data_IF_653898816634
#
_entry.id   IF_653898816634
#
_cell.length_a   1.000
_cell.length_b   1.000
_cell.length_c   1.000
_cell.angle_alpha   90.00
_cell.angle_beta   90.00
_cell.angle_gamma   90.00
#
_symmetry.space_group_name_H-M   'P 1'
#
loop_
_entity.id
_entity.type
_entity.pdbx_description
1 polymer ?
#
# COMPACT_ATOMS: atom_id res chain seq x y z
N UNK A 1 5.27 -12.05 3.70
CA UNK A 1 6.86 -12.15 2.65
C UNK A 1 7.91 -13.22 3.85
N UNK A 2 7.46 -12.60 4.75
CA UNK A 2 8.93 -13.00 5.90
C UNK A 2 8.96 -14.39 6.01
N UNK A 3 7.75 -14.91 6.54
CA UNK A 3 7.56 -16.08 7.01
C UNK A 3 7.66 -17.20 5.62
N UNK A 4 7.39 -16.96 4.51
CA UNK A 4 7.75 -17.52 2.90
C UNK A 4 9.30 -17.52 2.60
N UNK A 5 9.63 -16.03 3.08
CA UNK A 5 11.46 -16.11 2.69
C UNK A 5 12.17 -17.26 3.82
N UNK A 6 11.58 -17.65 4.92
CA UNK A 6 12.39 -18.17 6.15
C UNK A 6 12.14 -19.70 5.34
N UNK A 7 11.42 -20.25 5.02
CA UNK A 7 10.50 -21.37 4.48
C UNK A 7 11.15 -21.79 2.97
N UNK A 8 11.46 -20.83 2.59
CA UNK A 8 12.39 -21.15 1.23
C UNK A 8 13.48 -20.43 0.90
N UNK A 9 14.45 -20.59 2.29
CA UNK A 9 15.52 -19.81 2.49
C UNK A 9 16.51 -20.15 1.15
N UNK A 10 16.61 -21.64 1.17
CA UNK A 10 18.13 -22.52 0.26
C UNK A 10 17.60 -21.29 -1.49
N UNK A 11 16.21 -21.69 -1.76
CA UNK A 11 15.79 -21.27 -2.73
C UNK A 11 15.86 -19.57 -3.26
N UNK A 12 15.74 -18.87 -1.97
CA UNK A 12 15.51 -17.55 -1.55
C UNK A 12 17.23 -16.25 -1.62
N UNK A 13 17.74 -16.70 -1.08
CA UNK A 13 19.25 -16.82 -0.62
C UNK A 13 19.91 -15.98 -1.72
N UNK A 14 21.01 -14.68 -1.64
CA UNK A 14 21.91 -14.13 -1.62
C UNK A 14 21.05 -13.48 -2.69
N UNK A 15 19.97 -12.66 -2.76
CA UNK A 15 19.18 -11.86 -4.07
C UNK A 15 18.31 -10.48 -3.24
N UNK A 16 18.08 -10.18 -3.41
CA UNK A 16 16.83 -9.34 -3.46
C UNK A 16 15.90 -9.27 -4.33
N UNK A 17 14.50 -9.32 -3.57
CA UNK A 17 13.24 -8.91 -3.84
C UNK A 17 12.38 -7.85 -3.70
N UNK A 18 12.14 -7.45 -4.61
CA UNK A 18 10.66 -6.42 -4.76
C UNK A 18 9.82 -7.09 -4.09
N UNK A 19 8.93 -6.11 -3.24
CA UNK A 19 7.87 -6.69 -2.31
C UNK A 19 6.52 -5.80 -2.36
N UNK A 20 5.60 -5.59 -3.36
CA UNK A 20 4.30 -4.72 -3.54
C UNK A 20 3.15 -5.81 -3.99
N UNK A 21 2.52 -4.88 -4.36
CA UNK A 21 1.04 -5.75 -4.81
C UNK A 21 1.29 -5.28 -6.48
N UNK A 22 1.31 -6.16 -7.47
CA UNK A 22 1.32 -6.10 -8.82
C UNK A 22 0.40 -5.78 -9.29
N UNK A 23 -0.68 -5.59 -8.93
CA UNK A 23 -2.88 -5.30 -9.64
C UNK A 23 -2.88 -3.86 -8.43
N UNK A 24 -1.93 -3.04 -7.79
CA UNK A 24 -2.36 -1.78 -7.61
C UNK A 24 -1.00 -0.87 -7.52
N UNK A 25 -0.36 -1.12 -9.04
CA UNK A 25 0.82 0.36 -9.47
C UNK A 25 -0.41 1.37 -9.78
N UNK A 26 -0.73 2.40 -8.61
CA UNK A 26 -1.57 3.34 -8.70
C UNK A 26 -1.11 4.76 -8.62
N UNK A 27 -0.78 6.14 -9.39
CA UNK A 27 -0.61 7.14 -8.50
C UNK A 27 -1.51 7.85 -7.52
N UNK A 28 -0.87 8.67 -6.69
CA UNK A 28 -1.59 9.56 -5.75
C UNK A 28 -2.77 9.76 -6.08
N UNK A 29 -3.46 10.30 -7.44
CA UNK A 29 -4.65 10.56 -7.84
C UNK A 29 -5.38 9.31 -7.83
N UNK A 30 -4.83 8.09 -8.09
CA UNK A 30 -5.79 7.26 -8.76
C UNK A 30 -6.09 6.28 -7.01
N UNK A 31 -5.15 6.53 -6.62
CA UNK A 31 -4.97 5.90 -4.57
C UNK A 31 -6.29 6.43 -4.09
N UNK A 32 -6.32 7.63 -4.84
CA UNK A 32 -7.59 9.15 -4.15
C UNK A 32 -8.61 8.71 -4.43
N UNK A 33 -9.00 8.36 -5.30
CA UNK A 33 -10.17 7.82 -6.13
C UNK A 33 -10.79 5.97 -5.80
N UNK A 34 -9.39 5.67 -5.51
CA UNK A 34 -9.94 3.96 -4.88
C UNK A 34 -10.21 4.48 -3.19
N UNK A 35 -9.81 5.31 -2.64
CA UNK A 35 -10.28 5.39 -1.51
C UNK A 35 -11.71 6.10 -1.05
N UNK A 36 -11.84 7.40 -2.26
CA UNK A 36 -13.03 8.15 -2.35
C UNK A 36 -14.16 6.64 -2.46
N UNK A 37 -14.40 5.42 -3.39
CA UNK A 37 -15.39 4.59 -3.61
C UNK A 37 -15.56 4.30 -2.09
N UNK A 38 -14.71 3.73 -1.08
CA UNK A 38 -14.78 3.30 0.03
C UNK A 38 -15.36 4.31 1.50
N UNK A 39 -14.89 5.84 0.68
CA UNK A 39 -15.42 6.82 1.92
C UNK A 39 -15.97 8.07 0.49
N UNK A 40 -17.09 8.18 0.43
CA UNK A 40 -17.81 8.71 -0.69
C UNK A 40 -17.89 10.32 -0.60
N UNK A 41 -17.43 10.27 0.81
CA UNK A 41 -17.67 12.03 1.41
C UNK A 41 -16.39 12.37 1.48
N UNK A 42 -14.98 12.09 0.59
CA UNK A 42 -13.47 12.44 0.55
C UNK A 42 -13.50 13.13 -0.02
N UNK A 43 -13.14 14.35 0.24
CA UNK A 43 -12.49 15.43 -1.08
C UNK A 43 -10.98 15.74 -0.41
N UNK A 44 -10.66 15.65 -2.06
CA UNK A 44 -9.10 16.00 -2.13
C UNK A 44 -9.12 16.99 -3.37
N UNK A 45 -8.13 17.84 -3.13
CA UNK A 45 -6.98 18.64 -4.48
C UNK A 45 -6.17 18.71 -4.48
N UNK A 46 -6.21 18.83 -5.70
CA UNK A 46 -4.61 18.80 -6.35
C UNK A 46 -3.76 19.85 -6.13
N UNK A 47 -2.94 20.28 -5.77
CA UNK A 47 -2.12 21.47 -6.03
C UNK A 47 -0.45 21.57 -6.70
N UNK A 48 -0.74 22.37 -7.87
CA UNK A 48 1.00 22.62 -8.32
C UNK A 48 2.18 22.72 -7.40
N UNK A 49 1.88 23.27 -6.48
CA UNK A 49 3.33 23.27 -5.20
C UNK A 49 3.70 21.92 -4.67
N UNK A 50 5.11 21.76 -4.94
CA UNK A 50 5.64 21.01 -4.31
C UNK A 50 5.68 19.43 -5.37
N UNK A 51 7.12 19.26 -5.33
CA UNK A 51 7.22 18.19 -5.84
C UNK A 51 8.16 16.86 -5.14
N UNK A 52 7.53 15.95 -5.38
CA UNK A 52 7.67 14.50 -4.27
C UNK A 52 9.71 14.32 -4.93
N UNK A 53 10.61 14.71 -3.90
CA UNK A 53 11.55 14.54 -3.78
C UNK A 53 12.18 13.37 -4.25
N UNK A 54 11.18 12.22 -4.18
CA UNK A 54 11.97 10.92 -4.66
C UNK A 54 11.44 10.49 -5.72
N UNK A 55 10.83 11.22 -6.92
CA UNK A 55 10.45 11.27 -8.24
C UNK A 55 9.67 9.56 -8.54
N UNK A 56 9.36 8.89 -7.62
CA UNK A 56 8.66 7.73 -7.86
C UNK A 56 7.78 7.02 -9.30
N UNK A 57 8.04 7.65 -9.89
CA UNK A 57 7.29 7.54 -11.33
C UNK A 57 7.47 6.66 -12.08
N UNK A 58 7.72 5.22 -11.66
CA UNK A 58 7.97 4.04 -12.63
C UNK A 58 7.33 2.66 -11.55
N UNK A 59 7.00 1.42 -12.43
CA UNK A 59 6.44 0.60 -12.30
C UNK A 59 7.54 -0.35 -11.56
N UNK A 60 7.89 -1.05 -10.42
CA UNK A 60 8.15 -1.89 -9.84
C UNK A 60 7.58 -3.61 -9.94
N UNK A 61 8.66 -4.11 -10.71
CA UNK A 61 8.02 -5.35 -11.15
C UNK A 61 8.43 -6.47 -9.43
N UNK A 62 7.21 -7.07 -8.91
CA UNK A 62 7.32 -8.63 -8.40
C UNK A 62 7.21 -9.56 -9.06
N UNK A 63 7.82 -9.77 -10.43
CA UNK A 63 7.67 -10.80 -11.00
C UNK A 63 8.59 -12.15 -9.91
N UNK A 64 10.03 -11.53 -9.87
CA UNK A 64 10.77 -12.15 -8.91
C UNK A 64 10.14 -13.24 -7.57
N UNK A 65 9.77 -12.62 -6.67
CA UNK A 65 8.97 -13.01 -6.15
C UNK A 65 7.88 -13.53 -6.04
N UNK A 66 7.04 -13.36 -6.54
CA UNK A 66 5.55 -14.08 -7.04
C UNK A 66 5.85 -15.34 -8.07
N UNK A 67 6.87 -15.63 -8.57
CA UNK A 67 8.05 -16.63 -9.30
C UNK A 67 8.18 -17.66 -7.67
N UNK A 68 8.58 -17.17 -6.89
CA UNK A 68 8.50 -18.53 -6.00
C UNK A 68 7.55 -18.63 -5.09
N UNK A 69 6.28 -18.66 -5.63
CA UNK A 69 4.85 -19.09 -5.35
C UNK A 69 4.53 -18.04 -3.94
N UNK A 70 4.98 -16.91 -3.89
CA UNK A 70 4.39 -15.48 -2.62
C UNK A 70 3.44 -15.49 -3.77
N UNK A 71 2.25 -15.07 -2.29
CA UNK A 71 1.21 -14.14 -3.44
C UNK A 71 0.78 -13.38 -1.99
N UNK A 72 0.24 -11.84 -2.57
CA UNK A 72 -0.57 -11.26 -1.02
C UNK A 72 -1.43 -11.65 -0.87
N UNK A 73 -2.36 -11.80 0.03
CA UNK A 73 -3.41 -11.90 0.76
C UNK A 73 -4.74 -10.90 0.89
N UNK A 74 -3.54 -9.92 0.94
CA UNK A 74 -4.59 -8.81 0.90
C UNK A 74 -4.47 -7.64 -0.22
N UNK A 75 -6.00 -6.82 -0.89
CA UNK A 75 -5.60 -6.01 -2.03
C UNK A 75 -5.49 -4.51 -0.73
N UNK A 76 -5.15 -3.87 -2.13
CA UNK A 76 -5.19 -2.01 -1.85
C UNK A 76 -6.71 -1.99 -1.17
N UNK A 77 -8.10 -2.68 -1.83
CA UNK A 77 -9.45 -2.35 -0.74
C UNK A 77 -9.43 -3.14 0.47
N UNK A 78 -8.83 -4.28 0.94
CA UNK A 78 -8.86 -4.61 2.13
C UNK A 78 -8.21 -3.93 3.34
N UNK A 79 -7.20 -3.24 2.71
CA UNK A 79 -6.42 -2.23 3.36
C UNK A 79 -7.05 -1.18 4.21
N UNK A 80 -7.94 -0.54 2.46
CA UNK A 80 -8.65 0.54 2.91
C UNK A 80 -9.70 0.65 3.96
N UNK A 81 -10.46 -0.62 3.81
CA UNK A 81 -11.46 -1.02 4.92
C UNK A 81 -11.07 -1.09 6.15
N UNK A 82 -9.60 -1.88 6.75
CA UNK A 82 -9.59 -2.30 7.65
C UNK A 82 -8.55 -0.61 8.10
N UNK A 83 -8.42 0.10 7.91
CA UNK A 83 -7.61 1.37 8.16
C UNK A 83 -9.10 2.44 8.74
N UNK A 84 -10.36 2.51 7.92
CA UNK A 84 -11.45 2.98 8.28
C UNK A 84 -11.89 2.18 9.37
N UNK A 85 -11.84 1.34 9.99
CA UNK A 85 -12.64 0.09 11.22
C UNK A 85 -11.30 0.82 12.07
N UNK A 86 -10.20 0.53 11.69
CA UNK A 86 -9.16 1.06 13.03
C UNK A 86 -8.96 2.46 13.11
N UNK A 87 -9.60 3.88 12.46
CA UNK A 87 -9.46 4.59 12.59
C UNK A 87 -10.71 5.33 13.04
N UNK A 88 -11.52 4.42 13.56
CA UNK A 88 -13.10 4.78 14.36
C UNK A 88 -12.70 3.93 15.79
N UNK A 89 -11.67 3.36 16.16
CA UNK A 89 -10.69 2.72 17.56
C UNK A 89 -10.27 3.43 18.18
N UNK A 90 -9.19 4.14 16.79
CA UNK A 90 -7.79 5.01 18.11
C UNK A 90 -8.40 6.71 17.81
N UNK A 91 -9.20 7.51 19.42
CA UNK A 91 -8.54 8.62 19.05
C UNK A 91 -7.67 9.04 19.46
N UNK A 92 -6.99 10.09 18.56
CA UNK A 92 -5.63 10.47 18.39
C UNK A 92 -6.34 12.30 18.83
N UNK A 93 -7.03 12.22 20.02
CA UNK A 93 -6.89 13.68 20.12
C UNK A 93 -6.79 13.85 21.82
N UNK A 94 -5.40 14.55 21.44
CA UNK A 94 -4.49 15.20 22.70
C UNK A 94 -5.13 16.04 22.80
N UNK A 95 -5.98 16.69 22.46
CA UNK A 95 -6.54 18.04 23.31
C UNK A 95 -7.84 18.58 22.12
N UNK A 96 -8.22 17.64 22.46
CA UNK A 96 -10.31 18.10 22.24
C UNK A 96 -11.25 18.06 23.53
N UNK A 97 -12.39 18.90 23.09
CA UNK A 97 -13.34 19.16 24.14
C UNK A 97 -14.47 17.83 23.61
N UNK A 98 -14.19 16.68 24.16
CA UNK A 98 -15.25 15.64 24.06
C UNK A 98 -15.79 15.76 25.38
#
# INVERSE_FOLDING_TARGET
VFIHGIHNFERMRDKPYNVGLSDANLSKIELCAQIRKHVPNFVFLEAPIGEDPDKRDYIVSNERIEGTGFHSIHSLDNGILELIKGYRMLRNSVYANI
#
